data_IF_021206241296
#
_entry.id   IF_021206241296
#
_cell.length_a   1.000
_cell.length_b   1.000
_cell.length_c   1.000
_cell.angle_alpha   90.00
_cell.angle_beta   90.00
_cell.angle_gamma   90.00
#
_symmetry.space_group_name_H-M   'P 1'
#
loop_
_entity.id
_entity.type
_entity.pdbx_description
1 polymer ?
#
# COMPACT_ATOMS: atom_id res chain seq x y z
N UNK A 1 -29.47 26.84 -47.88
CA UNK A 1 -28.16 26.83 -47.05
C UNK A 1 -27.45 26.27 -47.07
N UNK A 2 -26.82 25.82 -47.60
CA UNK A 2 -25.33 24.44 -47.90
C UNK A 2 -24.03 24.58 -47.02
N UNK A 3 -23.01 23.49 -46.97
CA UNK A 3 -22.32 22.90 -46.04
C UNK A 3 -22.30 23.07 -44.38
N UNK A 4 -21.66 22.02 -44.26
CA UNK A 4 -20.87 21.37 -44.47
C UNK A 4 -20.38 19.58 -44.34
N UNK A 5 -20.52 18.50 -44.87
CA UNK A 5 -20.31 17.35 -44.21
C UNK A 5 -19.02 16.98 -43.51
N UNK A 6 -18.31 16.23 -42.19
CA UNK A 6 -17.72 15.05 -42.33
C UNK A 6 -17.90 13.88 -42.01
N UNK A 7 -17.68 13.32 -43.07
CA UNK A 7 -17.87 11.54 -42.41
C UNK A 7 -16.39 10.86 -42.17
N UNK A 8 -16.06 9.47 -41.73
CA UNK A 8 -15.32 9.14 -40.50
C UNK A 8 -13.87 9.07 -40.97
N UNK A 9 -13.18 8.84 -40.12
CA UNK A 9 -11.98 7.80 -40.24
C UNK A 9 -12.09 7.02 -38.45
N UNK A 10 -11.60 5.73 -38.43
CA UNK A 10 -11.37 4.19 -39.41
C UNK A 10 -9.84 4.61 -38.99
N UNK A 11 -8.91 3.32 -38.65
CA UNK A 11 -7.37 3.24 -37.97
C UNK A 11 -7.27 3.36 -36.98
N UNK A 12 -6.69 2.83 -35.74
CA UNK A 12 -6.19 1.79 -36.49
C UNK A 12 -5.97 0.51 -34.96
N UNK A 13 -5.98 -0.76 -35.07
CA UNK A 13 -5.58 -1.80 -34.83
C UNK A 13 -3.86 -1.35 -34.39
N UNK A 14 -2.86 -2.06 -33.32
CA UNK A 14 -1.72 -2.63 -33.33
C UNK A 14 -1.92 -3.32 -32.38
N UNK A 15 -1.43 -4.34 -32.45
CA UNK A 15 -0.93 -5.79 -31.70
C UNK A 15 0.45 -5.18 -31.48
N UNK A 16 1.06 -5.50 -30.18
CA UNK A 16 2.91 -5.41 -29.79
C UNK A 16 2.56 -6.57 -28.94
N UNK A 17 3.35 -8.04 -29.56
CA UNK A 17 4.40 -7.66 -30.60
C UNK A 17 5.38 -8.83 -28.96
N UNK A 18 5.81 -9.73 -28.34
CA UNK A 18 6.86 -10.32 -28.26
C UNK A 18 7.84 -10.59 -27.59
N UNK A 19 7.79 -10.70 -26.22
CA UNK A 19 8.81 -11.14 -25.56
C UNK A 19 10.13 -11.74 -26.26
N UNK A 20 11.09 -11.10 -26.18
CA UNK A 20 12.85 -12.00 -26.52
C UNK A 20 13.23 -12.84 -25.06
N UNK A 21 13.45 -14.13 -25.65
CA UNK A 21 13.67 -15.09 -24.84
C UNK A 21 15.67 -14.50 -25.26
N UNK A 22 15.77 -13.71 -23.81
CA UNK A 22 17.47 -14.28 -23.65
C UNK A 22 17.90 -14.88 -23.15
N UNK A 23 18.50 -16.57 -23.44
CA UNK A 23 19.57 -17.14 -23.48
C UNK A 23 21.02 -16.86 -23.32
N UNK A 24 21.78 -16.80 -22.25
CA UNK A 24 22.96 -16.83 -22.66
C UNK A 24 23.78 -16.15 -21.06
N UNK A 25 24.11 -17.60 -19.87
CA UNK A 25 25.37 -17.73 -19.98
C UNK A 25 26.63 -16.81 -19.98
N UNK A 26 26.78 -16.21 -18.92
CA UNK A 26 28.29 -16.24 -19.01
C UNK A 26 28.90 -16.95 -17.58
N UNK A 27 29.85 -17.48 -18.12
CA UNK A 27 31.02 -17.92 -17.24
C UNK A 27 31.56 -17.17 -16.43
N UNK A 28 32.17 -17.32 -15.11
CA UNK A 28 32.89 -17.02 -14.46
C UNK A 28 33.50 -18.03 -13.23
N UNK A 29 34.41 -18.50 -14.13
CA UNK A 29 35.63 -19.79 -13.70
C UNK A 29 36.52 -19.24 -12.80
N UNK A 30 36.46 -19.57 -11.40
CA UNK A 30 37.67 -19.31 -10.81
C UNK A 30 37.78 -20.25 -9.88
N UNK A 31 38.99 -21.11 -9.97
CA UNK A 31 40.01 -22.10 -9.39
C UNK A 31 39.80 -23.03 -8.31
N UNK A 32 40.07 -23.94 -8.52
CA UNK A 32 39.84 -25.28 -7.55
C UNK A 32 41.20 -25.13 -6.55
N UNK A 33 40.82 -25.34 -5.55
CA UNK A 33 41.85 -25.71 -4.46
C UNK A 33 41.31 -26.81 -3.13
N UNK A 34 42.04 -28.02 -4.09
CA UNK A 34 41.49 -29.42 -2.86
C UNK A 34 42.59 -29.31 -1.95
N UNK A 35 41.77 -29.96 -1.06
CA UNK A 35 43.29 -30.54 0.07
C UNK A 35 41.97 -30.76 1.03
N UNK A 36 42.27 -32.44 1.61
CA UNK A 36 42.02 -33.14 3.24
C UNK A 36 41.08 -33.91 3.88
N UNK A 37 41.17 -34.90 3.56
CA UNK A 37 40.83 -35.90 4.10
C UNK A 37 40.78 -35.97 5.52
N UNK A 38 39.52 -36.87 6.32
CA UNK A 38 39.84 -37.51 6.92
C UNK A 38 38.67 -37.60 8.24
N UNK A 39 37.49 -38.74 7.84
CA UNK A 39 36.67 -39.32 9.25
C UNK A 39 37.40 -39.46 10.89
N UNK A 40 36.82 -39.53 11.49
CA UNK A 40 36.52 -40.95 12.58
C UNK A 40 35.18 -39.85 14.09
N UNK A 41 34.10 -41.10 13.70
CA UNK A 41 33.90 -40.86 14.62
C UNK A 41 33.62 -40.54 16.73
N UNK A 42 32.43 -40.00 16.98
CA UNK A 42 32.56 -40.12 18.52
C UNK A 42 30.72 -39.70 19.16
N UNK A 43 29.79 -39.78 19.39
CA UNK A 43 29.11 -39.95 20.17
C UNK A 43 29.83 -40.13 21.49
N UNK A 44 28.67 -39.90 22.31
CA UNK A 44 27.87 -39.63 22.80
C UNK A 44 27.15 -38.74 23.81
N UNK A 45 25.99 -38.92 23.80
CA UNK A 45 24.94 -38.30 25.02
C UNK A 45 24.83 -37.42 26.19
N UNK A 46 23.72 -36.66 26.51
CA UNK A 46 23.63 -35.57 28.17
C UNK A 46 23.73 -34.73 27.78
N UNK A 47 22.89 -33.58 27.71
CA UNK A 47 21.93 -33.36 28.78
C UNK A 47 20.69 -32.69 28.61
N UNK A 48 19.68 -32.74 29.34
CA UNK A 48 18.34 -32.20 29.28
C UNK A 48 18.36 -31.30 30.40
N UNK A 49 18.44 -30.10 30.32
CA UNK A 49 18.12 -29.29 31.42
C UNK A 49 16.38 -28.24 31.04
N UNK A 50 15.40 -28.68 31.13
CA UNK A 50 14.04 -28.22 31.92
C UNK A 50 14.18 -26.55 31.79
N UNK A 51 13.45 -26.13 31.04
CA UNK A 51 12.44 -25.45 31.60
C UNK A 51 12.38 -24.75 32.79
N UNK A 52 12.40 -23.64 33.11
CA UNK A 52 11.55 -22.71 33.70
C UNK A 52 11.41 -21.03 33.02
N UNK A 53 11.21 -20.35 32.17
CA UNK A 53 10.78 -19.23 31.91
C UNK A 53 9.84 -18.86 32.28
N UNK A 54 9.58 -17.61 33.36
CA UNK A 54 8.63 -17.20 33.94
C UNK A 54 7.49 -17.00 33.54
N UNK A 55 6.62 -17.58 33.82
CA UNK A 55 4.95 -17.25 33.76
C UNK A 55 4.27 -16.25 34.74
N UNK A 56 4.57 -15.15 34.48
CA UNK A 56 3.20 -14.12 35.02
C UNK A 56 4.26 -12.65 35.18
N UNK A 57 3.31 -11.51 34.38
CA UNK A 57 2.29 -11.16 34.40
C UNK A 57 2.48 -10.45 33.55
N UNK A 58 1.87 -10.57 31.67
CA UNK A 58 1.97 -9.39 30.83
C UNK A 58 1.03 -8.17 31.44
N UNK A 59 1.71 -7.01 31.73
CA UNK A 59 0.81 -6.06 32.47
C UNK A 59 -0.54 -6.12 31.30
N UNK A 60 -1.20 -5.80 31.72
CA UNK A 60 -2.30 -5.83 30.94
C UNK A 60 -2.84 -3.96 31.57
N UNK A 61 -1.81 -3.37 31.11
CA UNK A 61 -2.82 -1.90 31.00
C UNK A 61 -3.54 -1.54 30.06
N UNK A 62 -4.73 -1.96 31.01
CA UNK A 62 -6.54 -1.83 31.00
C UNK A 62 -6.00 -0.20 31.09
N UNK A 63 -5.58 0.17 29.87
CA UNK A 63 -5.92 2.10 29.75
C UNK A 63 -6.14 2.32 28.22
N UNK A 64 -7.32 2.21 27.36
CA UNK A 64 -7.79 2.70 25.94
C UNK A 64 -7.74 1.42 24.99
N UNK A 65 -8.06 0.18 25.25
CA UNK A 65 -8.55 -0.60 24.34
C UNK A 65 -9.31 -0.46 23.19
N UNK A 66 -9.83 0.92 23.31
CA UNK A 66 -10.47 1.54 22.26
C UNK A 66 -9.75 2.60 21.20
N UNK A 67 -8.46 2.96 21.70
CA UNK A 67 -7.69 3.29 20.44
C UNK A 67 -7.49 2.29 19.60
N UNK A 68 -6.81 1.45 20.07
CA UNK A 68 -6.18 -0.19 19.36
C UNK A 68 -7.52 -0.82 18.24
N UNK A 69 -8.96 -0.39 18.69
CA UNK A 69 -9.79 -1.04 18.28
C UNK A 69 -9.52 -0.35 16.68
N UNK A 70 -9.94 1.05 17.14
CA UNK A 70 -10.03 1.99 15.96
C UNK A 70 -8.43 1.92 14.70
N UNK A 71 -7.35 2.23 15.18
CA UNK A 71 -6.61 1.86 14.67
C UNK A 71 -6.55 0.54 14.02
N UNK A 72 -6.74 -0.81 14.33
CA UNK A 72 -6.43 -1.68 13.33
C UNK A 72 -8.01 -1.48 12.27
N UNK A 73 -8.78 -0.99 12.66
CA UNK A 73 -9.91 -0.96 11.49
C UNK A 73 -9.47 -0.28 10.47
N UNK A 74 -8.83 1.30 10.60
CA UNK A 74 -8.10 2.03 9.89
C UNK A 74 -7.18 1.17 8.62
N UNK A 75 -5.97 0.51 9.64
CA UNK A 75 -5.16 -0.19 8.24
C UNK A 75 -6.07 -1.48 7.82
N UNK A 76 -6.68 -1.68 8.33
CA UNK A 76 -7.53 -2.84 7.24
C UNK A 76 -8.65 -2.56 6.53
N UNK A 77 -9.37 -1.10 6.52
CA UNK A 77 -9.76 -0.29 5.76
C UNK A 77 -8.88 0.13 4.49
N UNK A 78 -7.72 0.62 4.30
CA UNK A 78 -6.39 1.19 4.10
C UNK A 78 -5.64 -0.43 3.56
N UNK A 79 -5.98 -1.17 3.83
CA UNK A 79 -5.33 -2.69 3.17
C UNK A 79 -6.78 -3.24 2.14
N UNK A 80 -7.46 -3.16 2.62
CA UNK A 80 -8.95 -3.88 1.57
C UNK A 80 -8.66 -2.86 0.46
N UNK A 81 -8.58 -1.77 0.30
CA UNK A 81 -8.75 -0.74 -0.69
C UNK A 81 -7.51 -0.47 -1.19
N UNK A 82 -7.51 0.04 -2.64
CA UNK A 82 -6.72 0.57 -3.38
C UNK A 82 -6.38 2.11 -3.23
N UNK A 83 -7.39 2.39 -2.99
CA UNK A 83 -7.20 4.12 -2.37
C UNK A 83 -8.55 4.14 -1.44
N UNK A 84 -7.63 5.15 -0.51
CA UNK A 84 -8.46 5.58 0.89
C UNK A 84 -8.54 6.95 0.64
N UNK A 85 -9.21 7.81 1.05
CA UNK A 85 -9.48 9.03 1.16
C UNK A 85 -10.49 9.63 2.78
N UNK A 86 -9.80 10.31 3.34
CA UNK A 86 -10.45 10.51 4.85
C UNK A 86 -10.63 12.16 4.49
N UNK A 87 -11.85 12.40 4.68
CA UNK A 87 -12.28 14.01 4.16
C UNK A 87 -13.18 14.29 5.06
N UNK A 88 -13.63 15.70 5.03
CA UNK A 88 -14.62 16.32 5.38
C UNK A 88 -15.65 16.73 3.83
N UNK A 89 -17.32 16.69 4.55
CA UNK A 89 -17.92 17.23 3.19
C UNK A 89 -17.52 18.81 2.69
N UNK A 90 -17.35 19.82 4.38
CA UNK A 90 -16.87 21.00 3.89
C UNK A 90 -15.70 21.19 3.32
N UNK A 91 -15.14 20.37 3.40
CA UNK A 91 -13.75 20.98 2.68
C UNK A 91 -13.12 21.09 1.49
N UNK A 92 -12.94 22.42 0.62
CA UNK A 92 -12.44 22.47 -0.57
C UNK A 92 -11.41 21.24 -1.39
N UNK A 93 -10.65 20.99 -0.41
CA UNK A 93 -9.13 20.55 -1.01
C UNK A 93 -9.45 18.92 -0.98
N UNK A 94 -10.44 18.31 -0.35
CA UNK A 94 -11.04 17.25 -0.34
C UNK A 94 -11.83 16.96 -1.80
N UNK A 95 -12.79 18.31 -2.32
CA UNK A 95 -13.54 18.01 -3.10
C UNK A 95 -11.99 17.82 -4.74
N UNK A 96 -10.66 18.31 -4.33
CA UNK A 96 -10.19 19.02 -5.45
C UNK A 96 -9.58 17.38 -5.68
N UNK A 97 -9.07 16.79 -4.63
CA UNK A 97 -8.05 15.35 -4.78
C UNK A 97 -9.41 14.03 -4.57
N UNK A 98 -10.77 13.75 -4.41
CA UNK A 98 -11.77 13.52 -5.44
C UNK A 98 -11.91 13.64 -6.70
N UNK A 99 -11.88 14.90 -7.05
CA UNK A 99 -11.93 14.64 -8.83
C UNK A 99 -10.35 14.47 -9.40
N UNK A 100 -9.74 14.62 -8.54
CA UNK A 100 -8.69 14.48 -9.25
C UNK A 100 -8.24 12.73 -9.42
N UNK A 101 -8.26 11.77 -8.52
CA UNK A 101 -8.92 10.22 -8.71
C UNK A 101 -10.34 10.18 -9.89
N UNK A 102 -10.85 11.16 -10.12
CA UNK A 102 -12.45 10.70 -10.62
C UNK A 102 -11.66 10.77 -12.04
N UNK A 103 -10.83 11.61 -12.67
CA UNK A 103 -10.08 11.94 -13.66
C UNK A 103 -9.23 11.31 -13.80
N UNK A 104 -8.61 10.57 -12.79
CA UNK A 104 -7.47 9.26 -13.44
C UNK A 104 -8.38 7.92 -14.05
N UNK A 105 -9.91 8.06 -13.56
CA UNK A 105 -10.08 6.73 -13.60
C UNK A 105 -10.45 5.74 -13.01
N UNK A 106 -10.26 6.47 -11.52
CA UNK A 106 -9.96 5.68 -10.22
C UNK A 106 -11.02 5.96 -9.19
N UNK A 107 -11.98 5.19 -8.49
CA UNK A 107 -12.87 5.42 -7.46
C UNK A 107 -12.53 4.86 -5.92
N UNK A 108 -12.17 6.28 -5.68
CA UNK A 108 -11.65 5.97 -4.26
C UNK A 108 -12.65 5.82 -3.30
N UNK A 109 -12.14 4.80 -2.16
CA UNK A 109 -12.92 4.98 -0.92
C UNK A 109 -13.05 6.73 -0.18
N UNK A 110 -14.37 7.16 0.08
CA UNK A 110 -14.06 8.20 0.47
C UNK A 110 -14.76 8.07 2.29
N UNK A 111 -14.16 8.26 3.13
CA UNK A 111 -15.16 8.38 4.51
C UNK A 111 -14.51 10.02 5.23
N UNK A 112 -15.88 10.18 5.40
CA UNK A 112 -16.55 11.77 5.44
C UNK A 112 -16.60 11.43 7.28
N UNK A 113 -15.35 11.81 7.77
CA UNK A 113 -14.82 12.08 9.24
C UNK A 113 -16.19 13.14 10.20
N UNK A 114 -16.62 13.87 9.27
CA UNK A 114 -17.92 14.99 10.15
C UNK A 114 -19.27 13.94 10.11
N UNK A 115 -19.50 13.39 9.14
CA UNK A 115 -20.76 12.31 8.86
C UNK A 115 -20.72 11.45 10.15
N UNK A 116 -19.67 11.10 11.21
CA UNK A 116 -19.14 9.70 11.32
C UNK A 116 -19.53 10.29 13.16
N UNK A 117 -19.91 11.67 13.29
CA UNK A 117 -19.89 12.53 14.52
C UNK A 117 -18.77 12.33 15.78
N UNK A 118 -18.82 11.67 16.80
CA UNK A 118 -18.10 10.92 17.62
C UNK A 118 -17.07 10.83 17.18
N UNK A 119 -17.25 9.55 16.11
CA UNK A 119 -16.56 8.76 15.98
C UNK A 119 -15.52 9.16 15.21
N UNK A 120 -16.01 9.93 14.18
CA UNK A 120 -14.88 10.92 13.18
C UNK A 120 -14.25 11.67 14.14
N UNK A 121 -14.17 11.98 15.44
CA UNK A 121 -13.23 12.64 16.04
C UNK A 121 -12.51 11.87 16.78
N UNK A 122 -12.64 10.50 16.93
CA UNK A 122 -11.68 9.71 17.31
C UNK A 122 -10.87 9.18 16.25
N UNK A 123 -11.30 8.96 15.35
CA UNK A 123 -10.90 8.55 13.91
C UNK A 123 -9.62 9.55 13.08
N UNK A 124 -10.07 10.90 13.62
CA UNK A 124 -8.66 11.88 13.22
C UNK A 124 -7.79 12.05 14.12
N UNK A 125 -7.81 11.39 15.70
CA UNK A 125 -6.75 11.06 16.51
C UNK A 125 -5.81 10.23 15.95
N UNK A 126 -7.04 8.78 15.45
CA UNK A 126 -6.09 7.86 14.94
C UNK A 126 -5.27 8.26 13.85
N UNK A 127 -5.73 8.60 12.66
CA UNK A 127 -4.94 9.20 11.56
C UNK A 127 -3.91 9.79 12.25
N UNK A 128 -4.04 10.97 13.02
CA UNK A 128 -2.70 11.54 13.31
C UNK A 128 -1.45 10.51 13.63
N UNK A 129 -2.23 9.40 14.77
CA UNK A 129 -1.51 8.34 15.53
C UNK A 129 -0.36 8.17 14.48
N UNK A 130 -1.12 7.48 13.66
CA UNK A 130 -0.31 6.83 12.42
C UNK A 130 0.15 7.13 11.25
N UNK A 131 0.05 8.21 10.84
CA UNK A 131 0.46 9.18 9.98
C UNK A 131 1.20 10.29 10.53
N UNK A 132 1.13 11.02 11.60
CA UNK A 132 1.58 12.12 12.02
C UNK A 132 0.39 13.10 11.29
N UNK A 133 -0.44 13.13 10.63
CA UNK A 133 -1.16 14.20 9.93
C UNK A 133 -2.87 14.18 10.25
N UNK A 134 -3.01 15.24 11.16
CA UNK A 134 -4.62 15.38 11.54
C UNK A 134 -5.57 16.21 10.56
N UNK A 135 -4.66 16.74 9.40
CA UNK A 135 -5.14 17.62 8.74
C UNK A 135 -6.12 16.75 7.48
N UNK A 136 -7.25 17.06 7.10
CA UNK A 136 -7.92 16.48 5.92
C UNK A 136 -7.51 17.40 5.09
N UNK A 137 -7.43 16.58 3.21
CA UNK A 137 -7.65 15.01 3.11
C UNK A 137 -6.28 14.53 3.51
N UNK A 138 -6.47 13.38 3.67
CA UNK A 138 -5.36 12.28 4.45
C UNK A 138 -5.44 10.88 3.54
N UNK A 139 -4.93 10.90 2.38
CA UNK A 139 -4.76 9.86 0.98
C UNK A 139 -3.91 8.81 1.38
N UNK A 140 -4.34 7.42 0.99
CA UNK A 140 -4.21 6.73 1.03
C UNK A 140 -4.13 5.97 0.12
N UNK A 141 -2.59 5.23 -0.69
CA UNK A 141 -3.22 4.19 -1.62
C UNK A 141 -1.87 2.90 -1.25
N UNK A 142 -2.49 1.76 -2.03
CA UNK A 142 -1.98 0.42 -2.36
C UNK A 142 -1.27 0.62 -0.64
N UNK A 143 -2.39 0.63 0.86
CA UNK A 143 -1.77 0.57 2.07
C UNK A 143 -0.93 1.40 2.67
N UNK A 144 -0.70 2.34 1.61
CA UNK A 144 0.92 3.89 2.29
C UNK A 144 -0.19 4.86 1.95
N UNK A 145 0.45 5.82 3.13
CA UNK A 145 -0.13 6.80 3.51
C UNK A 145 1.05 7.94 2.39
N UNK A 146 0.26 8.83 1.54
CA UNK A 146 0.44 9.16 0.57
C UNK A 146 1.18 11.35 1.30
N UNK A 147 -0.19 11.52 2.01
CA UNK A 147 -0.39 13.05 2.48
C UNK A 147 -1.61 13.16 2.35
N UNK A 148 -1.47 14.87 1.91
CA UNK A 148 -2.68 15.75 1.97
C UNK A 148 -2.92 15.81 0.17
N UNK A 149 -3.38 17.36 0.14
CA UNK A 149 -3.96 17.32 -1.33
C UNK A 149 -2.69 18.29 -2.60
N UNK A 150 -1.89 18.80 -1.52
CA UNK A 150 -0.50 19.32 -2.47
C UNK A 150 0.18 18.33 -2.20
N UNK A 151 0.90 17.20 -1.60
CA UNK A 151 1.04 15.65 -1.74
C UNK A 151 0.89 14.99 -3.04
N UNK A 152 -0.67 14.65 -3.01
CA UNK A 152 -1.20 13.98 -4.28
C UNK A 152 -1.61 14.51 -5.36
N UNK A 153 -1.41 16.07 -5.66
CA UNK A 153 -1.46 16.80 -6.46
C UNK A 153 0.47 16.80 -7.21
N UNK A 154 1.44 16.89 -6.01
CA UNK A 154 2.64 16.99 -6.74
C UNK A 154 3.09 15.38 -7.11
N UNK A 155 2.01 14.02 -6.55
CA UNK A 155 2.64 13.06 -6.99
C UNK A 155 2.18 13.04 -8.47
N UNK A 156 0.87 13.07 -8.84
CA UNK A 156 -0.11 13.05 -9.97
C UNK A 156 1.13 14.25 -11.08
N UNK A 157 1.79 14.90 -10.74
CA UNK A 157 2.36 16.11 -11.92
C UNK A 157 3.69 15.02 -12.46
N UNK A 158 4.21 14.24 -11.35
CA UNK A 158 5.21 13.56 -11.40
C UNK A 158 5.11 11.92 -12.38
N UNK A 159 3.67 12.26 -12.27
CA UNK A 159 3.46 10.50 -12.93
C UNK A 159 3.58 9.24 -11.96
N UNK A 160 4.32 10.09 -10.83
CA UNK A 160 4.26 8.75 -10.08
C UNK A 160 2.94 8.23 -9.14
N UNK A 161 1.95 8.87 -9.16
CA UNK A 161 0.58 8.45 -8.65
C UNK A 161 0.06 7.27 -9.33
N UNK A 162 0.11 7.44 -10.93
CA UNK A 162 -0.71 6.29 -11.44
C UNK A 162 0.40 5.05 -11.38
N UNK A 163 1.93 5.24 -10.98
CA UNK A 163 2.98 3.90 -11.08
C UNK A 163 1.77 2.99 -9.76
N UNK A 164 2.24 4.36 -8.72
CA UNK A 164 1.48 3.25 -7.52
C UNK A 164 0.15 2.93 -7.61
N UNK A 165 -0.80 3.40 -8.14
CA UNK A 165 -2.24 3.13 -8.60
C UNK A 165 -1.80 1.55 -8.91
N UNK A 166 -1.27 1.56 -10.46
CA UNK A 166 -1.20 0.42 -11.35
C UNK A 166 -0.43 -0.95 -10.08
N UNK A 167 0.37 -1.05 -9.25
CA UNK A 167 1.07 -1.87 -8.48
C UNK A 167 0.08 -2.05 -7.53
N UNK A 168 -0.74 -0.99 -6.87
CA UNK A 168 -1.86 -1.18 -5.71
C UNK A 168 -2.95 -2.26 -6.53
N UNK A 169 -3.33 -1.80 -7.74
CA UNK A 169 -4.35 -2.97 -8.42
C UNK A 169 -4.10 -4.31 -8.36
N UNK A 170 -2.54 -4.16 -8.55
CA UNK A 170 -2.30 -5.77 -8.82
C UNK A 170 -1.75 -6.57 -7.66
N UNK A 171 -1.98 -6.00 -6.45
CA UNK A 171 -1.95 -6.61 -4.95
C UNK A 171 -3.48 -6.89 -4.41
N UNK A 172 -4.26 -6.30 -4.55
CA UNK A 172 -6.19 -6.27 -4.38
C UNK A 172 -6.80 -7.40 -5.40
N UNK A 173 -6.37 -7.85 -6.27
CA UNK A 173 -6.84 -9.51 -7.32
C UNK A 173 -6.09 -10.21 -6.17
N UNK A 174 -5.16 -10.52 -5.46
CA UNK A 174 -4.49 -11.96 -5.19
C UNK A 174 -5.48 -12.01 -3.69
N UNK A 175 -6.27 -11.30 -3.01
CA UNK A 175 -7.14 -11.94 -1.78
C UNK A 175 -8.26 -12.50 -1.94
#
# INVERSE_FOLDING_TARGET
MAVTAFNPLKLASSPRDSFPSISSSTSYSVSLISFGIRNSVGSPLKRCLKQTCSVRAMSSSSSSSFGSGMEESVKKTVADNTVVVYSKTWCPYCSEVKTLFKRLGVQPLVVELDELGPQGTQLQKVLETLTGQRTVPNVFVGGKHIGGCTDTVNLNRKGELELMLAEANAKTDQT
#
